data_IF_575837765713
#
_entry.id   IF_575837765713
#
_cell.length_a   1.000
_cell.length_b   1.000
_cell.length_c   1.000
_cell.angle_alpha   90.00
_cell.angle_beta   90.00
_cell.angle_gamma   90.00
#
_symmetry.space_group_name_H-M   'P 1'
#
loop_
_entity.id
_entity.type
_entity.pdbx_description
1 polymer ?
#
# COMPACT_ATOMS: atom_id res chain seq x y z
N UNK A 1 2.83 5.87 7.50
CA UNK A 1 3.56 5.11 6.17
C UNK A 1 4.01 5.61 5.12
N UNK A 2 3.23 6.91 4.46
CA UNK A 2 3.39 7.98 3.20
C UNK A 2 4.92 8.70 3.49
N UNK A 3 4.90 9.55 4.67
CA UNK A 3 6.18 10.46 5.01
C UNK A 3 7.61 9.09 4.70
N UNK A 4 7.30 8.46 5.69
CA UNK A 4 8.61 7.46 5.63
C UNK A 4 8.50 6.77 4.16
N UNK A 5 7.80 6.74 3.38
CA UNK A 5 7.98 6.10 2.11
C UNK A 5 9.02 7.02 0.95
N UNK A 6 8.32 8.37 1.25
CA UNK A 6 9.21 9.53 0.87
C UNK A 6 10.70 9.66 0.88
N UNK A 7 10.79 9.67 2.35
CA UNK A 7 12.07 10.08 2.90
C UNK A 7 12.95 8.79 2.95
N UNK A 8 12.89 7.75 2.29
CA UNK A 8 13.59 6.44 1.96
C UNK A 8 13.92 6.32 0.10
N UNK A 9 12.88 7.31 -0.17
CA UNK A 9 13.37 7.14 -1.54
C UNK A 9 14.31 7.92 -2.28
N UNK A 10 14.62 9.64 -1.23
CA UNK A 10 15.50 10.33 -1.25
C UNK A 10 16.58 9.70 -0.92
N UNK A 11 16.90 9.51 0.74
CA UNK A 11 17.85 8.57 1.17
C UNK A 11 18.32 7.55 0.33
N UNK A 12 18.03 7.06 -0.54
CA UNK A 12 18.42 5.77 -1.03
C UNK A 12 18.87 5.84 -2.26
N UNK A 13 18.14 7.48 -3.01
CA UNK A 13 18.53 7.75 -4.56
C UNK A 13 17.68 6.47 -5.19
N UNK A 14 16.66 5.74 -4.37
CA UNK A 14 15.72 4.85 -5.47
C UNK A 14 14.43 5.52 -6.29
N UNK A 15 14.32 5.35 -7.73
CA UNK A 15 13.63 5.63 -8.16
C UNK A 15 11.60 5.85 -7.84
N UNK A 16 11.73 4.73 -6.41
CA UNK A 16 10.14 4.51 -5.99
C UNK A 16 10.66 4.14 -4.76
N UNK A 17 9.93 3.81 -3.86
CA UNK A 17 9.79 3.39 -2.20
C UNK A 17 8.32 2.79 -1.78
N UNK A 18 8.05 1.42 -1.62
CA UNK A 18 6.91 1.11 -1.18
C UNK A 18 7.04 0.54 0.19
N UNK A 19 5.99 1.00 1.22
CA UNK A 19 5.96 0.78 2.39
C UNK A 19 4.28 0.09 3.08
N UNK A 20 4.64 -1.17 3.58
CA UNK A 20 3.04 -1.52 4.37
C UNK A 20 3.49 -1.18 5.66
N UNK A 21 2.74 -0.66 6.47
CA UNK A 21 2.52 -1.07 7.97
C UNK A 21 2.45 -2.07 8.61
N UNK A 22 2.39 -2.17 9.76
CA UNK A 22 1.46 -2.95 10.89
C UNK A 22 0.12 -2.68 10.73
N UNK A 23 -0.41 -3.81 10.64
CA UNK A 23 -2.30 -3.89 11.03
C UNK A 23 -2.66 -3.36 12.19
N UNK A 24 -3.85 -2.67 12.03
CA UNK A 24 -4.15 -1.57 13.60
C UNK A 24 -5.53 -1.48 13.47
N UNK A 25 -5.93 -2.06 14.25
CA UNK A 25 -7.53 -1.66 14.55
C UNK A 25 -8.33 -2.61 13.18
N UNK A 26 -7.84 -3.37 12.46
CA UNK A 26 -8.36 -3.94 11.23
C UNK A 26 -8.13 -3.34 9.69
N UNK A 27 -7.14 -2.38 10.14
CA UNK A 27 -6.58 -1.66 9.05
C UNK A 27 -5.24 -1.72 8.51
N UNK A 28 -4.84 -1.60 7.58
CA UNK A 28 -3.38 -1.51 6.94
C UNK A 28 -3.59 -0.45 6.30
N UNK A 29 -2.28 -0.21 6.15
CA UNK A 29 -1.65 1.13 5.35
C UNK A 29 -0.44 0.98 4.67
N UNK A 30 -0.41 1.47 2.98
CA UNK A 30 0.18 1.30 2.04
C UNK A 30 0.60 2.38 1.91
N UNK A 31 1.84 3.01 1.31
CA UNK A 31 2.21 4.22 0.50
C UNK A 31 3.03 3.61 -0.06
N UNK A 32 3.07 4.36 -1.62
CA UNK A 32 4.17 4.57 -2.54
C UNK A 32 4.44 5.99 -3.00
N UNK A 33 5.77 5.81 -2.73
CA UNK A 33 6.39 7.14 -3.27
C UNK A 33 6.95 7.07 -4.34
N UNK A 34 6.48 7.93 -5.60
CA UNK A 34 6.89 7.64 -6.77
C UNK A 34 7.71 9.39 -7.13
N UNK A 35 8.56 9.56 -8.40
CA UNK A 35 8.62 10.53 -9.18
C UNK A 35 7.87 11.80 -9.31
N UNK A 36 6.15 11.00 -9.84
CA UNK A 36 5.03 11.78 -9.78
C UNK A 36 4.14 12.10 -8.12
N UNK A 37 4.69 11.75 -7.59
CA UNK A 37 3.88 12.45 -6.17
C UNK A 37 4.08 11.07 -5.25
N UNK A 38 3.59 10.97 -4.00
CA UNK A 38 3.00 9.95 -3.06
C UNK A 38 2.01 9.65 -2.94
N UNK A 39 1.39 8.17 -3.08
CA UNK A 39 -0.15 7.26 -3.19
C UNK A 39 0.11 6.62 -1.52
N UNK A 40 -1.52 6.99 -0.53
CA UNK A 40 -0.84 5.87 0.18
C UNK A 40 -2.61 5.61 -0.16
N UNK A 41 -2.85 4.36 0.83
CA UNK A 41 -4.52 3.62 0.67
C UNK A 41 -4.38 3.46 1.85
N UNK A 42 -5.68 3.31 2.80
CA UNK A 42 -5.75 2.70 3.84
C UNK A 42 -6.98 1.65 3.37
N UNK A 43 -6.64 0.11 3.82
CA UNK A 43 -7.73 -0.38 3.33
C UNK A 43 -8.43 -1.19 5.04
N UNK A 44 -9.52 -1.34 4.76
CA UNK A 44 -10.06 -2.24 6.04
C UNK A 44 -9.76 -4.07 5.23
N UNK A 45 -9.48 -4.55 6.33
CA UNK A 45 -8.20 -5.96 6.52
C UNK A 45 -8.66 -6.80 7.70
N UNK A 46 -10.13 -7.56 7.39
CA UNK A 46 -11.00 -7.74 8.71
C UNK A 46 -10.70 -9.34 8.30
N UNK A 47 -9.60 -9.73 8.79
CA UNK A 47 -9.18 -11.55 8.27
C UNK A 47 -8.52 -12.38 9.31
N UNK A 48 -9.83 -12.10 10.86
CA UNK A 48 -9.73 -13.00 12.16
C UNK A 48 -9.84 -14.46 11.89
N UNK A 49 -10.11 -15.12 10.71
CA UNK A 49 -10.38 -16.31 10.34
C UNK A 49 -9.25 -17.04 9.89
N UNK A 50 -8.16 -15.93 9.52
CA UNK A 50 -6.82 -16.54 8.21
C UNK A 50 -5.79 -16.33 9.30
N UNK A 51 -5.32 -17.16 9.10
CA UNK A 51 -3.07 -17.70 9.89
C UNK A 51 -2.39 -16.01 9.05
N UNK A 52 -1.53 -16.16 9.96
CA UNK A 52 -0.54 -14.91 9.92
C UNK A 52 0.43 -15.22 8.10
N UNK A 53 0.61 -16.13 8.38
CA UNK A 53 0.95 -16.47 6.83
C UNK A 53 0.05 -15.84 5.54
N UNK A 54 -0.90 -16.75 5.73
CA UNK A 54 -1.83 -15.77 4.87
C UNK A 54 -2.32 -14.40 4.93
N UNK A 55 -2.28 -13.69 5.93
CA UNK A 55 -2.75 -12.21 5.81
C UNK A 55 -1.28 -11.58 5.20
N UNK A 56 -0.16 -11.98 5.51
CA UNK A 56 1.12 -11.45 5.04
C UNK A 56 1.25 -11.60 3.58
N UNK A 57 0.80 -12.56 3.12
CA UNK A 57 0.61 -13.20 1.61
C UNK A 57 -0.08 -12.16 0.66
N UNK A 58 -1.56 -12.45 1.61
CA UNK A 58 -2.19 -10.87 0.87
C UNK A 58 -1.55 -9.67 1.12
N UNK A 59 -1.20 -9.11 1.79
CA UNK A 59 -0.45 -7.76 2.20
C UNK A 59 0.33 -7.13 1.12
N UNK A 60 1.27 -8.52 0.77
CA UNK A 60 2.45 -8.53 -0.05
C UNK A 60 1.84 -8.56 -1.54
N UNK A 61 0.73 -9.50 -1.86
CA UNK A 61 0.05 -9.04 -3.18
C UNK A 61 -0.39 -7.54 -3.42
N UNK A 62 -1.23 -6.90 -2.07
CA UNK A 62 -1.64 -5.66 -2.43
C UNK A 62 -0.62 -4.78 -2.69
N UNK A 63 0.39 -4.76 -1.79
CA UNK A 63 1.19 -3.82 -2.03
C UNK A 63 2.06 -3.83 -3.63
N UNK A 64 2.01 -4.75 -4.13
CA UNK A 64 2.58 -5.56 -5.56
C UNK A 64 1.81 -4.89 -6.49
N UNK A 65 0.70 -5.06 -6.32
CA UNK A 65 -0.65 -5.14 -7.34
C UNK A 65 -1.08 -3.36 -7.22
N UNK A 66 -0.47 -3.08 -6.15
CA UNK A 66 -0.11 -1.14 -6.11
C UNK A 66 0.71 -0.77 -7.05
N UNK A 67 1.59 -1.25 -6.81
CA UNK A 67 2.90 -0.78 -7.17
C UNK A 67 2.49 -1.47 -9.29
N UNK A 68 2.18 -2.23 -8.94
CA UNK A 68 1.76 -3.15 -10.60
C UNK A 68 0.81 -1.62 -11.40
N UNK A 69 -0.12 -1.60 -10.93
CA UNK A 69 -1.09 -0.38 -10.88
C UNK A 69 -0.42 0.77 -11.51
N UNK A 70 0.31 1.29 -11.07
CA UNK A 70 0.88 2.58 -10.90
C UNK A 70 2.05 2.36 -12.13
N UNK A 71 2.98 1.43 -12.47
CA UNK A 71 3.54 1.05 -13.74
C UNK A 71 2.93 0.86 -14.77
N UNK A 72 1.36 0.26 -15.05
CA UNK A 72 0.79 0.55 -16.26
C UNK A 72 -0.07 1.59 -15.75
N UNK A 73 0.14 2.80 -15.49
CA UNK A 73 -0.41 3.99 -15.39
C UNK A 73 -2.11 4.19 -15.30
N UNK A 74 -2.72 2.78 -14.23
CA UNK A 74 -3.84 2.47 -14.09
C UNK A 74 -3.80 3.43 -12.60
N UNK A 75 -4.95 3.70 -12.25
CA UNK A 75 -5.16 4.00 -10.52
C UNK A 75 -4.88 3.14 -9.94
N UNK A 76 -4.24 4.00 -9.05
CA UNK A 76 -3.00 3.28 -7.44
C UNK A 76 -4.43 2.54 -6.54
N UNK A 77 -5.65 3.73 -6.30
CA UNK A 77 -6.62 2.66 -5.51
C UNK A 77 -7.16 1.48 -6.56
N UNK A 78 -7.69 1.08 -6.12
CA UNK A 78 -8.37 -0.20 -6.55
C UNK A 78 -9.46 -0.70 -6.01
N UNK A 79 -10.52 -1.51 -6.19
CA UNK A 79 -11.03 -2.04 -5.17
C UNK A 79 -11.19 -3.56 -5.38
N UNK A 80 -11.03 -4.86 -4.13
CA UNK A 80 -10.36 -5.56 -4.43
C UNK A 80 -11.70 -6.45 -3.50
N UNK A 81 -12.40 -7.49 -4.21
CA UNK A 81 -14.08 -7.50 -3.59
C UNK A 81 -14.56 -7.78 -1.90
N UNK A 82 -13.03 -7.96 -1.38
CA UNK A 82 -12.95 -8.29 0.19
C UNK A 82 -12.27 -7.64 0.96
N UNK A 83 -11.86 -6.13 0.30
CA UNK A 83 -10.74 -5.23 1.05
C UNK A 83 -11.38 -3.85 0.36
N UNK A 84 -11.80 -3.17 1.57
CA UNK A 84 -12.61 -1.73 1.23
C UNK A 84 -11.19 -0.85 1.34
N UNK A 85 -10.93 -0.23 0.13
CA UNK A 85 -9.93 0.96 0.46
C UNK A 85 -11.12 2.02 1.38
N UNK A 86 -10.89 2.55 2.04
CA UNK A 86 -11.82 3.61 3.38
C UNK A 86 -11.01 4.45 3.25
N UNK A 87 -9.73 4.90 2.98
CA UNK A 87 -9.11 6.54 2.65
C UNK A 87 -7.90 6.32 1.36
N UNK A 88 -7.66 7.04 0.61
CA UNK A 88 -6.88 7.32 -0.11
C UNK A 88 -6.18 9.05 -0.39
N UNK A 89 -4.49 8.78 -0.53
CA UNK A 89 -4.02 10.27 -0.59
C UNK A 89 -3.00 10.26 -1.94
N UNK A 90 -3.60 11.16 -2.61
CA UNK A 90 -2.56 11.24 -3.42
C UNK A 90 -1.59 12.87 -3.90
N UNK A 91 -0.53 13.09 -3.23
CA UNK A 91 0.49 14.37 -2.86
C UNK A 91 1.18 14.36 -3.28
#
# INVERSE_FOLDING_TARGET
>A
SARWAAERREKHFAGLALAVSGQESDHLNFALSTPDGTHALRVKFTTNRHSLPVRQEVCAMMALNMLRRWLNGQPVAGEHGWINVVESLSA
#
